data_IF_883172530138
#
_entry.id   IF_883172530138
#
_cell.length_a   1.000
_cell.length_b   1.000
_cell.length_c   1.000
_cell.angle_alpha   90.00
_cell.angle_beta   90.00
_cell.angle_gamma   90.00
#
_symmetry.space_group_name_H-M   'P 1'
#
loop_
_entity.id
_entity.type
_entity.pdbx_description
1 polymer ?
#
# COMPACT_ATOMS: atom_id res chain seq x y z
N UNK A 1 -0.41 -5.97 34.44
CA UNK A 1 -0.18 -5.45 33.35
C UNK A 1 0.80 -6.06 32.73
N UNK A 2 1.33 -6.54 32.75
CA UNK A 2 2.82 -7.56 32.65
C UNK A 2 2.77 -8.56 31.17
N UNK A 3 1.43 -9.36 31.46
CA UNK A 3 1.60 -10.64 30.44
C UNK A 3 1.07 -9.84 29.16
N UNK A 4 0.62 -9.16 28.65
CA UNK A 4 0.36 -8.24 27.35
C UNK A 4 1.78 -8.12 26.83
N UNK A 5 2.59 -7.53 27.14
CA UNK A 5 4.26 -6.76 26.39
C UNK A 5 4.98 -8.32 26.26
N UNK A 6 4.64 -9.40 27.03
CA UNK A 6 5.87 -10.81 26.10
C UNK A 6 5.07 -11.26 25.25
N UNK A 7 3.67 -11.45 24.74
CA UNK A 7 3.26 -11.91 23.79
C UNK A 7 3.80 -11.34 22.27
N UNK A 8 3.84 -9.85 22.37
CA UNK A 8 4.10 -8.93 21.38
C UNK A 8 5.38 -8.97 20.93
N UNK A 9 7.06 -9.13 22.40
CA UNK A 9 7.86 -9.23 22.10
C UNK A 9 8.21 -10.71 21.38
N UNK A 10 7.81 -12.27 21.82
CA UNK A 10 7.99 -13.09 21.15
C UNK A 10 7.51 -12.57 19.74
N UNK A 11 6.43 -12.43 19.07
CA UNK A 11 6.33 -12.14 18.05
C UNK A 11 7.23 -11.55 16.95
N UNK A 12 7.75 -10.91 17.54
CA UNK A 12 8.76 -9.82 16.80
C UNK A 12 10.08 -10.75 16.96
N UNK A 13 10.10 -11.65 17.89
CA UNK A 13 11.43 -12.39 18.04
C UNK A 13 11.32 -13.21 17.14
N UNK A 14 10.57 -14.50 16.80
CA UNK A 14 9.68 -14.90 15.86
C UNK A 14 9.98 -14.75 14.85
N UNK A 15 9.57 -13.27 14.18
CA UNK A 15 10.25 -12.45 13.01
C UNK A 15 11.23 -12.50 12.64
N UNK A 16 12.33 -12.19 13.58
CA UNK A 16 13.28 -11.65 13.60
C UNK A 16 14.22 -13.07 13.50
N UNK A 17 13.69 -14.33 13.50
CA UNK A 17 14.65 -15.35 13.52
C UNK A 17 14.23 -16.28 12.27
N UNK A 18 13.08 -15.57 11.70
CA UNK A 18 12.68 -16.21 10.29
C UNK A 18 13.61 -15.66 9.69
N UNK A 19 14.22 -14.29 9.60
CA UNK A 19 14.79 -13.69 8.67
C UNK A 19 16.57 -13.88 8.87
N UNK A 20 16.70 -14.87 9.59
CA UNK A 20 18.24 -15.62 10.03
C UNK A 20 18.79 -16.51 9.07
N UNK A 21 17.66 -17.26 8.00
CA UNK A 21 18.67 -18.74 7.20
C UNK A 21 18.46 -18.18 5.86
N UNK A 22 18.35 -16.96 5.69
CA UNK A 22 18.13 -16.38 3.99
C UNK A 22 19.65 -16.38 3.76
N UNK A 23 19.58 -17.94 2.90
CA UNK A 23 20.85 -17.87 2.03
C UNK A 23 21.00 -16.16 1.14
N UNK A 24 22.39 -16.04 0.86
CA UNK A 24 22.54 -14.64 0.06
C UNK A 24 21.81 -14.53 -1.17
N UNK A 25 20.86 -14.16 -1.36
CA UNK A 25 20.30 -14.13 -2.45
C UNK A 25 21.31 -13.10 -3.15
N UNK A 26 21.53 -13.41 -4.48
CA UNK A 26 22.14 -12.73 -5.02
C UNK A 26 21.59 -11.89 -5.48
N UNK A 27 22.12 -10.08 -5.54
CA UNK A 27 21.14 -9.03 -5.97
C UNK A 27 20.84 -9.18 -7.35
N UNK A 28 19.55 -9.40 -7.40
CA UNK A 28 19.07 -9.41 -8.91
C UNK A 28 18.71 -8.22 -9.20
N UNK A 29 18.92 -7.35 -9.84
CA UNK A 29 18.51 -6.32 -10.97
C UNK A 29 17.31 -6.73 -11.69
N UNK A 30 16.13 -5.89 -11.41
CA UNK A 30 15.37 -6.11 -12.36
C UNK A 30 15.66 -5.51 -14.32
N UNK A 31 15.16 -6.38 -15.11
CA UNK A 31 15.47 -6.32 -16.68
C UNK A 31 14.86 -5.47 -17.37
N UNK A 32 15.60 -4.51 -18.75
CA UNK A 32 14.71 -4.03 -19.07
C UNK A 32 13.40 -5.01 -19.58
N UNK A 33 11.88 -4.60 -19.37
CA UNK A 33 10.59 -5.24 -19.99
C UNK A 33 10.17 -5.93 -19.18
N UNK A 34 11.10 -5.94 -18.23
CA UNK A 34 10.48 -7.01 -16.97
C UNK A 34 9.13 -6.81 -16.58
N UNK A 35 8.41 -7.97 -15.82
CA UNK A 35 6.95 -7.87 -15.50
C UNK A 35 6.90 -8.21 -14.18
N UNK A 36 6.28 -7.73 -13.29
CA UNK A 36 6.11 -7.81 -11.73
C UNK A 36 4.76 -7.92 -11.43
N UNK A 37 4.28 -8.29 -10.57
CA UNK A 37 3.07 -8.33 -9.81
C UNK A 37 2.84 -8.61 -8.38
N UNK A 38 1.91 -8.26 -7.43
CA UNK A 38 2.35 -8.30 -6.30
C UNK A 38 0.93 -7.88 -4.87
N UNK A 39 0.53 -8.04 -4.23
CA UNK A 39 -0.49 -7.19 -3.39
C UNK A 39 0.45 -6.85 -1.99
N UNK A 40 -0.12 -6.24 -1.06
CA UNK A 40 0.35 -5.32 0.05
C UNK A 40 -0.78 -5.35 1.21
N UNK A 41 -0.70 -5.80 2.29
CA UNK A 41 -1.79 -5.40 3.25
C UNK A 41 -0.86 -4.51 4.56
N UNK A 42 -2.59 -3.03 4.83
CA UNK A 42 -1.29 -2.65 5.78
C UNK A 42 -2.92 -1.97 6.27
N UNK A 43 -2.20 -0.32 6.98
CA UNK A 43 -3.42 0.34 7.34
C UNK A 43 -3.29 1.84 6.69
N UNK A 44 -4.56 2.10 6.39
CA UNK A 44 -5.02 3.58 5.79
C UNK A 44 -5.55 4.39 6.70
N UNK A 45 -4.62 5.72 7.26
CA UNK A 45 -5.02 6.70 8.23
C UNK A 45 -5.61 7.99 7.25
N UNK A 46 -6.72 8.26 7.33
CA UNK A 46 -7.53 9.21 6.54
C UNK A 46 -7.32 10.79 7.78
N UNK A 47 -6.97 11.74 7.08
CA UNK A 47 -6.35 13.02 7.53
C UNK A 47 -7.75 13.35 8.39
N UNK A 48 -8.79 13.26 8.10
CA UNK A 48 -10.31 13.55 9.09
C UNK A 48 -10.56 12.78 9.84
N UNK A 49 -12.07 12.97 10.63
CA UNK A 49 -12.74 12.63 11.22
C UNK A 49 -12.75 10.71 11.72
N UNK A 50 -12.33 10.34 11.03
CA UNK A 50 -12.43 8.60 9.83
C UNK A 50 -11.38 7.99 11.33
N UNK A 51 -11.77 7.01 11.35
CA UNK A 51 -11.23 5.61 11.85
C UNK A 51 -10.27 4.83 11.39
N UNK A 52 -8.76 4.84 11.67
CA UNK A 52 -7.94 4.05 11.20
C UNK A 52 -8.69 2.82 10.31
N UNK A 53 -7.98 2.46 9.20
CA UNK A 53 -8.81 1.04 8.56
C UNK A 53 -7.72 -0.08 8.15
N UNK A 54 -8.03 -1.42 7.61
CA UNK A 54 -6.98 -1.85 7.11
C UNK A 54 -7.09 -1.73 5.64
N UNK A 55 -6.21 -1.49 4.80
CA UNK A 55 -6.17 -1.22 3.48
C UNK A 55 -5.45 -2.81 2.33
N UNK A 56 -6.02 -2.75 1.58
CA UNK A 56 -5.66 -4.16 0.66
C UNK A 56 -5.25 -3.47 -0.64
N UNK A 57 -4.01 -4.21 -1.06
CA UNK A 57 -3.63 -3.53 -2.49
C UNK A 57 -3.44 -5.09 -3.05
N UNK A 58 -3.45 -4.45 -4.73
CA UNK A 58 -2.87 -5.60 -5.76
C UNK A 58 -2.48 -4.61 -6.83
N UNK A 59 -1.14 -5.19 -7.58
CA UNK A 59 -0.67 -4.21 -8.39
C UNK A 59 -0.21 -5.03 -8.87
N UNK A 60 0.42 -4.45 -10.41
CA UNK A 60 1.14 -5.25 -11.54
C UNK A 60 2.23 -3.77 -11.84
N UNK A 61 3.46 -4.30 -12.41
CA UNK A 61 4.70 -3.16 -13.06
C UNK A 61 5.54 -4.08 -13.73
N UNK A 62 5.98 -2.64 -14.71
CA UNK A 62 6.55 -2.96 -15.77
C UNK A 62 7.67 -1.88 -15.73
N UNK A 63 9.00 -2.66 -15.98
CA UNK A 63 10.20 -2.30 -15.87
C UNK A 63 10.47 -1.55 -17.20
N UNK A 64 10.40 -0.54 -17.41
CA UNK A 64 10.91 0.48 -18.81
C UNK A 64 12.68 -0.12 -18.77
N UNK A 65 13.08 0.09 -17.67
CA UNK A 65 14.85 0.84 -16.81
C UNK A 65 14.82 -0.18 -15.80
N UNK A 66 15.77 -0.99 -15.56
CA UNK A 66 16.35 -1.17 -14.12
C UNK A 66 15.67 -0.80 -13.16
N UNK A 67 16.41 0.65 -13.26
CA UNK A 67 15.65 1.63 -12.20
C UNK A 67 13.96 2.63 -12.35
N UNK A 68 13.88 2.29 -13.34
CA UNK A 68 12.37 2.92 -13.97
C UNK A 68 11.35 2.41 -14.25
N UNK A 69 10.08 1.95 -13.69
CA UNK A 69 9.27 0.92 -13.94
C UNK A 69 7.81 1.94 -13.76
N UNK A 70 6.96 1.12 -14.75
CA UNK A 70 5.24 1.98 -14.23
C UNK A 70 4.71 0.85 -13.28
N UNK A 71 3.61 1.06 -12.67
CA UNK A 71 2.75 0.18 -11.74
C UNK A 71 1.72 0.80 -11.51
N UNK A 72 0.72 0.01 -12.03
CA UNK A 72 -0.71 -0.22 -11.93
C UNK A 72 -1.09 -0.91 -10.57
N UNK A 73 -2.19 -0.27 -9.99
CA UNK A 73 -2.09 -0.50 -8.56
C UNK A 73 -3.75 -0.43 -8.58
N UNK A 74 -4.85 -1.33 -7.69
CA UNK A 74 -5.70 -1.15 -7.39
C UNK A 74 -6.11 -1.32 -5.78
N UNK A 75 -6.43 -0.06 -4.91
CA UNK A 75 -6.47 -0.78 -3.40
C UNK A 75 -7.98 -0.50 -2.90
N UNK A 76 -8.06 -1.21 -2.08
CA UNK A 76 -9.18 -1.19 -1.39
C UNK A 76 -9.26 -0.90 0.63
N UNK A 77 -10.02 0.15 0.96
CA UNK A 77 -10.16 0.72 2.17
C UNK A 77 -11.28 0.86 2.97
N UNK A 78 -11.61 0.96 3.89
CA UNK A 78 -13.24 1.29 4.26
C UNK A 78 -13.34 1.25 6.01
N UNK A 79 -12.66 3.02 6.00
CA UNK A 79 -12.67 3.14 7.09
C UNK A 79 -14.30 3.49 7.90
N UNK A 80 -14.00 3.71 8.85
CA UNK A 80 -15.46 4.17 10.16
C UNK A 80 -15.65 5.21 10.17
N UNK A 81 -16.64 6.14 10.46
CA UNK A 81 -16.98 7.28 10.58
C UNK A 81 -16.61 7.07 12.76
N UNK A 82 -15.73 8.55 13.26
CA UNK A 82 -15.69 8.12 14.16
C UNK A 82 -16.84 9.04 15.43
N UNK A 83 -17.12 8.23 16.23
CA UNK A 83 -18.29 8.55 17.04
C UNK A 83 -19.93 7.97 16.66
N UNK A 84 -19.95 7.49 14.97
CA UNK A 84 -21.19 6.91 15.06
C UNK A 84 -20.78 5.12 14.35
N UNK A 85 -21.68 4.61 15.39
CA UNK A 85 -21.54 3.18 15.25
C UNK A 85 -22.15 2.93 14.09
N UNK A 86 -22.35 2.91 13.03
CA UNK A 86 -22.72 2.12 11.57
C UNK A 86 -22.65 3.30 10.41
N UNK A 87 -22.14 4.09 10.47
CA UNK A 87 -21.35 5.07 9.11
C UNK A 87 -20.04 4.12 8.71
N UNK A 88 -19.72 4.09 7.65
CA UNK A 88 -18.42 3.88 7.38
C UNK A 88 -18.49 4.39 5.72
N UNK A 89 -17.31 4.48 5.29
CA UNK A 89 -17.03 4.64 3.73
C UNK A 89 -15.90 3.61 3.38
N UNK A 90 -16.50 2.92 1.85
CA UNK A 90 -15.49 2.27 1.15
C UNK A 90 -15.09 3.14 0.31
N UNK A 91 -13.61 2.95 -0.19
CA UNK A 91 -13.11 3.70 -1.03
C UNK A 91 -12.39 2.45 -2.06
N UNK A 92 -12.40 2.57 -3.18
CA UNK A 92 -11.68 1.64 -4.00
C UNK A 92 -10.83 3.09 -5.04
N UNK A 93 -9.32 2.42 -5.03
CA UNK A 93 -8.36 3.62 -5.96
C UNK A 93 -7.64 2.81 -6.62
N UNK A 94 -8.05 3.30 -8.23
CA UNK A 94 -7.41 2.56 -9.07
C UNK A 94 -6.08 4.10 -9.32
N UNK A 95 -5.00 3.39 -9.35
CA UNK A 95 -3.94 4.63 -9.48
C UNK A 95 -2.31 4.34 -10.35
N UNK A 96 -1.94 4.55 -11.07
CA UNK A 96 -1.24 4.81 -11.88
C UNK A 96 -0.12 5.63 -11.52
N UNK A 97 1.71 4.80 -11.12
CA UNK A 97 2.46 5.50 -10.69
C UNK A 97 3.76 5.11 -11.16
N UNK A 98 4.80 6.04 -11.79
CA UNK A 98 6.04 6.13 -11.94
C UNK A 98 6.96 5.81 -10.67
N UNK A 99 7.51 4.55 -10.66
CA UNK A 99 8.43 3.57 -9.93
C UNK A 99 9.80 4.34 -9.89
N UNK A 100 10.38 5.21 -9.13
CA UNK A 100 12.42 5.47 -9.07
C UNK A 100 13.03 4.19 -8.31
N UNK A 101 13.63 3.18 -8.80
CA UNK A 101 14.11 2.72 -7.68
C UNK A 101 15.72 2.58 -7.22
N UNK A 102 16.58 2.68 -6.38
CA UNK A 102 18.07 2.29 -6.00
C UNK A 102 18.87 1.20 -6.07
N UNK A 103 19.05 1.02 -6.90
CA UNK A 103 19.62 -0.47 -7.05
C UNK A 103 20.76 -0.68 -5.79
N UNK A 104 20.51 -1.00 -4.26
CA UNK A 104 21.46 -1.16 -3.31
C UNK A 104 22.09 -3.11 -2.80
N UNK A 105 22.43 -3.75 -3.56
CA UNK A 105 22.83 -5.51 -3.41
C UNK A 105 21.06 -6.08 -3.12
N UNK A 106 20.66 -6.67 -2.29
CA UNK A 106 19.60 -7.49 -1.93
C UNK A 106 18.07 -6.06 -1.11
N UNK A 107 18.63 -4.89 -1.07
CA UNK A 107 18.03 -3.92 -0.63
C UNK A 107 17.49 -2.56 -1.67
N UNK A 108 16.73 -2.82 -2.29
CA UNK A 108 16.06 -1.30 -3.38
C UNK A 108 15.20 -0.57 -2.51
N UNK A 109 15.73 0.85 -1.77
CA UNK A 109 14.60 1.73 -1.81
C UNK A 109 14.34 1.61 -3.07
N UNK A 110 12.96 2.41 -2.97
CA UNK A 110 12.42 3.13 -4.28
C UNK A 110 11.41 4.27 -3.73
N UNK A 111 11.42 5.21 -4.19
CA UNK A 111 10.17 6.42 -4.68
C UNK A 111 9.21 5.51 -5.79
N UNK A 112 8.00 6.44 -5.20
CA UNK A 112 6.64 6.62 -6.08
C UNK A 112 5.99 7.49 -5.98
N UNK A 113 5.07 8.08 -7.46
CA UNK A 113 4.52 9.35 -7.48
C UNK A 113 3.50 9.18 -8.67
N UNK A 114 2.09 9.40 -8.25
CA UNK A 114 1.59 9.04 -9.57
C UNK A 114 -0.04 9.77 -9.37
N UNK A 115 -0.89 9.02 -10.16
CA UNK A 115 -2.41 9.92 -10.19
C UNK A 115 -3.66 8.66 -10.26
N UNK A 116 -4.90 8.86 -9.88
CA UNK A 116 -5.45 7.94 -10.25
C UNK A 116 -6.86 7.88 -9.72
N UNK A 117 -7.84 7.71 -9.68
CA UNK A 117 -9.29 7.52 -9.64
C UNK A 117 -9.44 6.78 -8.37
N UNK A 118 -9.93 7.66 -7.28
CA UNK A 118 -10.59 7.09 -6.31
C UNK A 118 -12.57 6.94 -6.06
N UNK A 119 -13.07 5.89 -6.46
CA UNK A 119 -14.25 5.39 -5.94
C UNK A 119 -14.87 5.49 -4.41
N UNK A 120 -15.47 6.59 -4.23
CA UNK A 120 -15.54 6.79 -2.98
C UNK A 120 -17.17 6.76 -2.69
N UNK A 121 -17.74 5.57 -2.24
CA UNK A 121 -19.27 5.34 -1.63
C UNK A 121 -19.53 5.19 -0.16
N UNK A 122 -20.53 6.08 0.36
CA UNK A 122 -20.67 6.29 1.95
C UNK A 122 -21.81 5.04 1.97
N UNK A 123 -21.89 4.46 3.39
CA UNK A 123 -22.40 2.82 4.11
C UNK A 123 -22.86 3.71 4.94
N UNK A 124 -24.67 4.11 4.63
CA UNK A 124 -25.42 4.42 6.51
C UNK A 124 -26.12 3.06 6.91
N UNK A 125 -26.37 2.60 7.76
CA UNK A 125 -26.99 1.64 8.70
C UNK A 125 -26.78 0.68 7.92
N UNK A 126 -25.37 0.28 7.39
CA UNK A 126 -24.95 -0.98 6.53
C UNK A 126 -25.63 -0.62 4.89
N UNK A 127 -26.38 -0.05 4.58
CA UNK A 127 -26.64 0.05 3.50
C UNK A 127 -26.23 0.78 2.09
N UNK A 128 -25.52 0.96 0.86
CA UNK A 128 -24.84 1.71 0.10
C UNK A 128 -25.75 3.19 -0.11
N UNK A 129 -24.99 4.01 -0.07
CA UNK A 129 -26.05 5.35 -0.70
C UNK A 129 -25.81 4.93 -1.72
N UNK A 130 -26.97 5.30 -2.57
CA UNK A 130 -27.12 4.77 -4.39
C UNK A 130 -25.93 6.22 -4.88
N UNK A 131 -25.16 7.08 -4.35
CA UNK A 131 -24.24 8.16 -5.18
C UNK A 131 -22.71 7.86 -4.95
N UNK A 132 -22.63 6.61 -5.13
CA UNK A 132 -21.14 6.36 -5.16
C UNK A 132 -20.34 7.59 -6.04
N UNK A 133 -19.32 8.23 -5.57
CA UNK A 133 -18.77 9.54 -6.61
C UNK A 133 -17.33 8.54 -6.92
N UNK A 134 -16.86 9.20 -7.64
CA UNK A 134 -15.66 9.06 -8.43
C UNK A 134 -14.66 10.57 -8.89
N UNK A 135 -13.51 10.30 -7.78
CA UNK A 135 -12.70 12.18 -7.72
C UNK A 135 -11.26 11.09 -8.59
N UNK A 136 -10.58 12.85 -8.54
CA UNK A 136 -9.07 11.94 -9.01
C UNK A 136 -8.28 12.78 -8.25
N UNK A 137 -7.05 12.09 -7.93
CA UNK A 137 -6.37 12.49 -6.92
C UNK A 137 -4.60 12.19 -7.22
N UNK A 138 -3.75 12.52 -6.98
CA UNK A 138 -2.56 12.51 -6.89
C UNK A 138 -1.88 11.27 -5.45
N UNK A 139 -0.73 10.92 -5.81
CA UNK A 139 -0.06 9.91 -4.49
C UNK A 139 1.15 10.60 -4.60
N UNK A 140 1.82 10.25 -3.58
CA UNK A 140 3.44 10.63 -3.62
C UNK A 140 4.23 9.23 -2.51
N UNK A 141 4.94 8.22 -2.24
CA UNK A 141 5.20 7.51 -1.54
C UNK A 141 6.84 7.14 -1.94
N UNK A 142 7.03 6.62 -0.97
CA UNK A 142 8.02 5.61 -0.89
C UNK A 142 8.30 4.07 -0.38
N UNK A 143 9.47 3.50 -0.27
CA UNK A 143 9.28 2.41 0.51
C UNK A 143 10.65 1.43 0.01
N UNK A 144 11.32 0.38 0.77
CA UNK A 144 12.13 -0.68 0.67
C UNK A 144 11.75 -2.17 0.08
N UNK A 145 12.56 -2.60 -0.94
CA UNK A 145 11.76 -3.59 -0.96
C UNK A 145 13.45 -4.83 -0.66
N UNK A 146 13.53 -6.07 -0.47
CA UNK A 146 13.90 -6.69 0.19
C UNK A 146 13.71 -8.31 -0.70
N UNK A 147 14.67 -8.67 -1.51
CA UNK A 147 14.84 -9.50 -2.46
C UNK A 147 15.02 -11.07 -1.57
N UNK A 148 14.00 -11.83 -1.08
CA UNK A 148 14.35 -13.03 -0.64
C UNK A 148 14.96 -13.94 -1.65
N UNK A 149 14.36 -13.89 -2.78
CA UNK A 149 15.30 -14.81 -3.64
C UNK A 149 15.03 -14.02 -5.49
N UNK A 150 15.77 -14.32 -6.35
CA UNK A 150 15.93 -14.09 -7.86
C UNK A 150 14.64 -13.59 -8.03
N UNK A 151 13.56 -13.84 -7.60
CA UNK A 151 12.38 -13.79 -8.74
C UNK A 151 10.99 -12.98 -7.77
N UNK A 152 11.79 -12.91 -6.14
CA UNK A 152 10.20 -12.93 -5.08
C UNK A 152 11.09 -11.78 -4.03
N UNK A 153 10.41 -10.44 -3.74
CA UNK A 153 10.69 -9.48 -3.05
C UNK A 153 9.50 -9.46 -1.79
N UNK A 154 9.90 -9.26 -0.78
CA UNK A 154 9.24 -8.42 0.42
C UNK A 154 9.68 -6.91 0.30
N UNK A 155 8.05 -6.39 0.70
CA UNK A 155 8.68 -4.93 0.43
C UNK A 155 7.46 -4.46 1.53
N UNK A 156 7.54 -2.82 2.18
CA UNK A 156 7.09 -2.00 2.59
C UNK A 156 7.16 -0.75 2.16
N UNK A 157 5.85 0.35 2.26
CA UNK A 157 5.45 1.37 1.30
C UNK A 157 4.94 2.24 2.38
N UNK A 158 4.80 3.49 2.39
CA UNK A 158 4.43 4.35 3.19
C UNK A 158 3.88 5.17 2.05
N UNK A 159 2.89 5.94 1.49
CA UNK A 159 1.97 6.58 0.41
C UNK A 159 1.14 7.49 1.27
N UNK A 160 1.29 8.69 0.34
CA UNK A 160 0.73 10.23 0.75
C UNK A 160 -0.35 9.85 -0.70
N UNK A 161 -1.73 10.03 -0.32
CA UNK A 161 -3.22 10.49 -1.21
C UNK A 161 -3.46 11.46 -1.06
N UNK A 162 -3.45 12.61 -1.93
CA UNK A 162 -4.09 13.54 -2.08
C UNK A 162 -5.47 13.71 -3.03
N UNK A 163 -6.90 13.59 -2.45
CA UNK A 163 -7.85 13.45 -3.27
C UNK A 163 -8.43 14.92 -3.44
N UNK A 164 -9.43 15.15 -4.57
CA UNK A 164 -9.77 16.40 -4.58
C UNK A 164 -11.50 16.14 -4.04
N UNK A 165 -11.77 17.29 -3.28
CA UNK A 165 -12.82 17.06 -2.17
C UNK A 165 -13.72 18.19 -2.67
N UNK A 166 -14.52 17.93 -3.07
CA UNK A 166 -16.13 18.41 -3.72
C UNK A 166 -16.55 19.16 -1.99
N UNK A 167 -17.14 20.19 -2.21
CA UNK A 167 -18.13 20.88 -0.74
C UNK A 167 -19.10 19.54 -0.03
N UNK A 168 -19.56 19.31 1.57
CA UNK A 168 -19.73 18.80 1.80
C UNK A 168 -19.69 16.96 1.47
N UNK A 169 -18.76 16.95 1.05
CA UNK A 169 -18.41 14.57 1.25
C UNK A 169 -16.99 15.13 1.85
N UNK A 170 -16.85 13.39 2.53
CA UNK A 170 -15.99 12.82 3.27
C UNK A 170 -14.32 13.58 2.80
N UNK A 171 -13.67 13.93 3.59
CA UNK A 171 -12.00 13.94 2.83
C UNK A 171 -11.50 12.37 2.47
N UNK A 172 -11.04 12.01 1.46
CA UNK A 172 -10.96 10.89 0.79
C UNK A 172 -9.23 11.05 1.10
N UNK A 173 -8.19 11.88 1.01
CA UNK A 173 -7.05 12.59 1.61
C UNK A 173 -6.14 11.21 2.50
N UNK A 174 -5.60 10.91 2.67
CA UNK A 174 -4.48 10.11 3.83
C UNK A 174 -3.49 9.33 3.88
N UNK A 175 -3.07 8.89 4.81
CA UNK A 175 -1.88 8.14 4.37
C UNK A 175 -1.86 6.63 4.80
N UNK A 176 -1.17 5.63 3.54
CA UNK A 176 -1.07 4.32 3.65
C UNK A 176 0.33 3.67 4.60
N UNK A 177 0.46 2.77 5.09
CA UNK A 177 1.24 2.13 5.63
C UNK A 177 1.26 0.64 5.41
N UNK A 178 2.29 0.02 4.35
CA UNK A 178 1.73 -1.44 3.85
C UNK A 178 3.00 -2.00 3.74
N UNK A 179 2.65 -3.74 4.01
CA UNK A 179 3.73 -4.72 3.59
C UNK A 179 3.36 -5.44 2.88
N UNK A 180 4.31 -5.93 1.83
CA UNK A 180 3.82 -6.93 0.85
C UNK A 180 4.75 -7.67 0.56
N UNK A 181 4.35 -8.25 -0.76
CA UNK A 181 5.13 -9.06 -1.45
C UNK A 181 5.11 -9.18 -3.02
N UNK A 182 6.10 -8.86 -4.11
CA UNK A 182 6.31 -8.75 -5.07
C UNK A 182 6.84 -9.79 -6.11
N UNK A 183 6.46 -10.01 -7.19
CA UNK A 183 7.15 -11.90 -8.08
C UNK A 183 7.16 -10.86 -9.07
N UNK A 184 8.48 -11.34 -9.75
CA UNK A 184 8.96 -10.88 -11.41
C UNK A 184 8.97 -12.27 -11.81
N UNK A 185 8.86 -12.04 -13.31
CA UNK A 185 8.36 -12.74 -14.49
C UNK A 185 9.22 -12.47 -15.59
#
# INVERSE_FOLDING_TARGET
>A
MTARMTRHFQLICMLALLAGNVLPASAQTPEDGQLAAGGDIGAFFPDDEFENSLTLDAFGEYYITPRFSGRAMLAWTSPGATGFTEDHYRQVRLVFNGVYNWERGVWHPYATAGAGFYFVRLLREGRPDPEGETRGGLNIGGGVEYFLNNLTTVKGELRWDVVSDPPGLPDATGVSLTIGMKRYF
#
